data_IF_702454688087
#
_entry.id   IF_702454688087
#
_cell.length_a   1.000
_cell.length_b   1.000
_cell.length_c   1.000
_cell.angle_alpha   90.00
_cell.angle_beta   90.00
_cell.angle_gamma   90.00
#
_symmetry.space_group_name_H-M   'P 1'
#
loop_
_entity.id
_entity.type
_entity.pdbx_description
1 polymer ?
#
# COMPACT_ATOMS: atom_id res chain seq x y z
N UNK A 1 17.57 -3.17 -12.52
CA UNK A 1 16.33 -3.44 -12.07
C UNK A 1 15.01 -2.91 -12.06
N UNK A 2 14.62 -4.40 -11.69
CA UNK A 2 13.06 -4.00 -12.27
C UNK A 2 11.90 -3.50 -10.74
N UNK A 3 12.06 -2.79 -10.19
CA UNK A 3 11.48 -2.12 -9.00
C UNK A 3 9.46 -1.90 -9.54
N UNK A 4 9.86 -1.86 -11.14
CA UNK A 4 8.50 -1.67 -11.80
C UNK A 4 7.56 -3.01 -12.06
N UNK A 5 8.12 -3.61 -12.51
CA UNK A 5 7.72 -5.48 -12.30
C UNK A 5 7.29 -5.69 -11.07
N UNK A 6 8.17 -5.89 -9.89
CA UNK A 6 8.02 -6.39 -8.30
C UNK A 6 6.45 -5.27 -8.10
N UNK A 7 6.83 -4.20 -8.48
CA UNK A 7 5.39 -3.15 -7.63
C UNK A 7 4.33 -3.62 -8.37
N UNK A 8 4.29 -3.58 -9.89
CA UNK A 8 3.08 -4.10 -10.32
C UNK A 8 2.55 -4.97 -10.12
N UNK A 9 3.45 -6.53 -9.85
CA UNK A 9 2.85 -7.51 -9.25
C UNK A 9 1.92 -7.06 -8.16
N UNK A 10 2.33 -6.58 -7.13
CA UNK A 10 1.82 -6.54 -5.91
C UNK A 10 0.81 -5.75 -5.99
N UNK A 11 0.61 -4.87 -7.17
CA UNK A 11 -0.59 -4.05 -7.23
C UNK A 11 -1.61 -4.79 -7.59
N UNK A 12 -1.34 -5.77 -8.56
CA UNK A 12 -2.22 -6.47 -8.98
C UNK A 12 -2.72 -7.47 -8.06
N UNK A 13 -2.23 -7.73 -7.19
CA UNK A 13 -2.79 -8.80 -6.18
C UNK A 13 -3.58 -7.49 -5.20
N UNK A 14 -3.15 -6.67 -4.95
CA UNK A 14 -3.85 -5.85 -4.07
C UNK A 14 -5.29 -5.27 -5.15
N UNK A 15 -5.02 -5.30 -6.53
CA UNK A 15 -6.37 -5.15 -7.19
C UNK A 15 -7.15 -6.40 -6.63
N UNK A 16 -6.61 -7.42 -7.29
CA UNK A 16 -7.53 -8.48 -7.21
C UNK A 16 -8.42 -8.63 -5.62
N UNK A 17 -7.51 -8.87 -4.46
CA UNK A 17 -7.91 -8.66 -3.33
C UNK A 17 -9.17 -7.75 -2.72
N UNK A 18 -9.03 -6.21 -3.88
CA UNK A 18 -10.48 -5.55 -3.40
C UNK A 18 -11.40 -5.82 -4.20
N UNK A 19 -10.70 -6.20 -5.53
CA UNK A 19 -12.34 -6.70 -6.09
C UNK A 19 -13.11 -8.17 -5.30
N UNK A 20 -12.17 -8.86 -5.12
CA UNK A 20 -12.93 -9.99 -4.11
C UNK A 20 -13.46 -9.34 -2.78
N UNK A 21 -13.44 -8.60 -2.27
CA UNK A 21 -14.15 -7.97 -1.25
C UNK A 21 -14.86 -6.93 -1.25
N UNK A 22 -14.83 -6.14 -2.83
CA UNK A 22 -15.69 -5.49 -2.55
C UNK A 22 -15.51 -4.08 -2.52
N UNK A 23 -13.74 -4.26 -2.35
CA UNK A 23 -13.18 -2.39 -1.71
C UNK A 23 -12.50 -1.81 -2.43
N UNK A 24 -12.70 -1.81 -3.72
CA UNK A 24 -11.41 -1.08 -4.51
C UNK A 24 -11.88 0.58 -4.21
N UNK A 25 -12.87 0.85 -4.50
CA UNK A 25 -12.71 2.46 -3.83
C UNK A 25 -11.93 2.97 -2.46
N UNK A 26 -12.60 1.96 -1.54
CA UNK A 26 -12.45 2.27 -0.36
C UNK A 26 -9.98 2.11 -0.35
N UNK A 27 -10.01 1.03 -1.19
CA UNK A 27 -8.45 0.98 -0.87
C UNK A 27 -7.95 1.91 -1.71
N UNK A 28 -8.23 2.43 -2.92
CA UNK A 28 -7.88 3.04 -3.85
C UNK A 28 -7.77 4.73 -2.77
N UNK A 29 -8.79 5.01 -1.89
CA UNK A 29 -8.47 5.85 -1.25
C UNK A 29 -7.69 5.91 0.10
N UNK A 30 -7.46 5.05 0.31
CA UNK A 30 -6.22 4.27 1.78
C UNK A 30 -5.05 4.33 0.77
N UNK A 31 -4.93 4.01 -0.59
CA UNK A 31 -3.70 4.35 -1.15
C UNK A 31 -2.91 5.66 -1.49
N UNK A 32 -4.35 6.54 -2.41
CA UNK A 32 -3.77 7.77 -2.28
C UNK A 32 -3.24 8.71 -1.12
N UNK A 33 -3.71 8.25 0.66
CA UNK A 33 -3.83 8.39 1.36
C UNK A 33 -2.38 8.09 2.32
N UNK A 34 -2.28 6.57 1.88
CA UNK A 34 -0.62 6.59 2.23
C UNK A 34 0.22 7.16 1.38
N UNK A 35 -0.01 7.24 0.20
CA UNK A 35 1.45 7.79 -0.53
C UNK A 35 1.45 9.36 0.15
N UNK A 36 0.24 10.16 0.48
CA UNK A 36 0.45 11.47 1.17
C UNK A 36 1.55 11.12 1.96
N UNK A 37 0.67 10.61 3.02
CA UNK A 37 1.50 10.11 4.75
C UNK A 37 3.18 9.96 4.48
N UNK A 38 3.19 9.63 3.16
CA UNK A 38 5.03 8.77 2.89
C UNK A 38 5.57 9.96 2.65
N UNK A 39 4.97 10.99 2.08
CA UNK A 39 5.61 12.01 1.60
C UNK A 39 5.51 13.58 2.50
N UNK A 40 4.92 13.07 3.09
CA UNK A 40 4.31 14.78 4.34
C UNK A 40 5.20 14.12 5.89
N UNK A 41 5.48 12.85 5.82
CA UNK A 41 5.70 12.78 7.29
C UNK A 41 7.36 11.76 6.78
N UNK A 42 8.45 12.34 7.08
CA UNK A 42 9.77 11.58 6.73
C UNK A 42 9.83 10.51 8.02
N UNK A 43 9.17 10.73 9.27
CA UNK A 43 9.72 9.63 10.16
C UNK A 43 8.85 8.41 9.99
N UNK A 44 7.83 8.63 9.10
CA UNK A 44 7.43 6.95 8.63
C UNK A 44 7.92 6.33 7.89
N UNK A 45 8.66 6.65 6.87
CA UNK A 45 9.55 6.15 5.83
C UNK A 45 10.82 5.78 6.58
N UNK A 46 11.25 6.50 7.39
CA UNK A 46 12.68 6.12 7.95
C UNK A 46 12.28 5.34 9.16
N UNK A 47 10.84 4.83 9.44
CA UNK A 47 10.36 3.59 10.72
C UNK A 47 10.18 2.38 9.95
N UNK A 48 10.13 2.53 8.10
CA UNK A 48 9.91 1.23 7.69
C UNK A 48 10.99 0.65 7.23
N UNK A 49 11.84 1.55 7.30
CA UNK A 49 13.39 1.11 7.14
C UNK A 49 14.40 0.51 8.28
N UNK A 50 13.75 1.07 9.01
CA UNK A 50 14.23 0.62 10.27
C UNK A 50 14.69 -0.58 10.64
N UNK A 51 15.31 -1.56 10.73
CA UNK A 51 15.91 -3.28 11.25
C UNK A 51 15.28 -3.14 12.67
N UNK A 52 15.13 -2.13 13.78
CA UNK A 52 14.58 -2.53 14.44
C UNK A 52 13.48 -2.30 15.17
N UNK A 53 12.53 -1.62 14.39
CA UNK A 53 10.95 -1.96 13.93
C UNK A 53 10.70 -3.50 13.84
N UNK A 54 9.60 -3.82 14.85
CA UNK A 54 8.95 -5.07 14.39
C UNK A 54 7.75 -4.79 13.28
N UNK A 55 7.96 -6.37 12.65
CA UNK A 55 6.68 -6.13 11.57
C UNK A 55 5.51 -5.56 12.23
N UNK A 56 4.79 -5.92 13.32
CA UNK A 56 3.69 -5.79 14.07
C UNK A 56 3.75 -3.98 13.88
N UNK A 57 4.71 -3.50 14.49
CA UNK A 57 4.92 -1.86 14.85
C UNK A 57 4.59 -1.65 13.30
N UNK A 58 5.53 -2.05 12.25
CA UNK A 58 5.26 -1.16 11.19
C UNK A 58 4.06 -1.39 10.32
N UNK A 59 3.57 -2.57 10.82
CA UNK A 59 2.13 -2.74 9.70
C UNK A 59 0.66 -1.66 10.55
N UNK A 60 0.74 -1.62 12.07
CA UNK A 60 0.43 -0.65 12.89
C UNK A 60 0.47 1.06 12.18
N UNK A 61 1.68 1.35 12.19
CA UNK A 61 1.92 2.52 11.43
C UNK A 61 1.38 2.67 10.14
N UNK A 62 1.40 1.63 8.91
CA UNK A 62 0.86 1.49 7.56
C UNK A 62 -0.15 1.75 7.63
N UNK A 63 -0.97 0.92 8.50
CA UNK A 63 -2.51 1.04 8.73
C UNK A 63 -2.95 2.12 9.28
N UNK A 64 -2.59 3.04 10.03
CA UNK A 64 -2.98 4.20 10.91
C UNK A 64 -2.27 5.27 9.09
N UNK A 65 -1.62 5.13 8.66
CA UNK A 65 -1.29 6.09 7.34
C UNK A 65 -2.48 5.79 6.59
N UNK A 66 -2.82 4.89 6.28
CA UNK A 66 -3.95 4.62 5.08
C UNK A 66 -5.27 5.28 5.99
N UNK A 67 -5.69 5.31 6.97
CA UNK A 67 -6.58 5.47 7.39
C UNK A 67 -7.19 5.17 8.95
N UNK A 68 -8.78 5.40 9.39
CA UNK A 68 -9.01 5.27 11.05
C UNK A 68 -9.72 3.81 10.73
N UNK A 69 -9.94 3.35 9.63
CA UNK A 69 -11.11 2.32 9.20
C UNK A 69 -10.12 1.43 8.20
N UNK A 70 -9.41 0.67 7.92
CA UNK A 70 -8.87 0.70 6.42
C UNK A 70 -9.30 -0.97 6.74
N UNK A 71 -9.49 -0.97 5.32
CA UNK A 71 -9.60 -1.87 4.72
C UNK A 71 -9.33 -3.87 4.90
N UNK A 72 -10.30 -4.75 4.74
CA UNK A 72 -9.76 -5.67 4.71
C UNK A 72 -8.36 -6.20 3.73
N UNK A 73 -8.67 -5.96 2.81
CA UNK A 73 -7.78 -5.82 1.60
C UNK A 73 -6.83 -5.75 1.90
N UNK A 74 -6.35 -3.89 2.20
CA UNK A 74 -5.13 -3.26 2.62
C UNK A 74 -4.39 -3.94 3.66
N UNK A 75 -5.45 -3.91 4.91
CA UNK A 75 -4.72 -5.24 6.15
C UNK A 75 -3.98 -6.12 5.54
N UNK A 76 -4.55 -6.91 4.90
CA UNK A 76 -3.65 -8.27 4.27
C UNK A 76 -2.64 -7.80 3.85
N UNK A 77 -2.37 -6.36 2.84
CA UNK A 77 -1.61 -6.67 1.58
C UNK A 77 -0.57 -6.47 2.59
N UNK A 78 -0.70 -5.12 3.21
CA UNK A 78 0.14 -4.25 4.52
C UNK A 78 1.07 -5.75 4.97
N UNK A 79 0.85 -6.64 5.31
CA UNK A 79 1.05 -7.91 6.23
C UNK A 79 2.01 -9.07 5.81
N UNK A 80 1.88 -8.94 4.13
CA UNK A 80 1.86 -9.69 2.54
C UNK A 80 3.25 -9.11 2.57
N UNK A 81 3.23 -7.73 2.18
CA UNK A 81 4.22 -6.47 1.83
C UNK A 81 5.51 -6.58 2.98
N UNK A 82 5.38 -6.95 4.05
CA UNK A 82 5.92 -6.81 4.99
C UNK A 82 6.98 -8.24 5.23
N UNK A 83 5.62 -8.97 5.29
CA UNK A 83 6.42 -10.49 5.48
C UNK A 83 7.58 -10.72 3.95
N UNK A 84 7.19 -10.17 2.91
CA UNK A 84 8.19 -10.08 2.07
C UNK A 84 9.18 -9.48 1.84
N UNK A 85 9.35 -9.03 2.94
CA UNK A 85 10.47 -7.38 2.56
C UNK A 85 10.25 -6.57 1.89
N UNK A 86 8.92 -6.78 1.30
CA UNK A 86 8.88 -5.18 0.19
C UNK A 86 8.47 -4.24 0.46
N UNK A 87 7.96 -3.58 1.88
CA UNK A 87 8.37 -2.25 2.76
C UNK A 87 8.60 -0.88 1.27
N UNK A 88 9.91 -1.44 1.05
CA UNK A 88 10.76 -0.37 0.45
C UNK A 88 10.42 0.36 -0.94
N UNK A 89 9.24 -0.63 -1.37
CA UNK A 89 8.52 -0.57 -2.97
C UNK A 89 6.91 -0.17 -2.59
N UNK A 90 6.78 0.06 -1.58
CA UNK A 90 5.14 0.66 -0.99
C UNK A 90 4.86 1.62 -1.97
N UNK A 91 5.71 2.68 -2.15
CA UNK A 91 5.30 3.51 -2.59
C UNK A 91 5.15 3.84 -4.19
N UNK A 92 5.85 2.83 -4.60
CA UNK A 92 5.79 2.39 -6.20
C UNK A 92 4.52 1.32 -6.07
N UNK A 93 4.17 0.45 -5.36
CA UNK A 93 2.92 -0.03 -5.57
C UNK A 93 1.51 0.80 -5.73
N UNK A 94 1.73 1.85 -4.48
CA UNK A 94 0.74 2.82 -4.49
C UNK A 94 0.18 3.52 -5.55
N UNK A 95 1.55 3.73 -6.37
CA UNK A 95 1.20 4.46 -7.65
C UNK A 95 0.57 3.63 -8.53
N UNK A 96 1.28 2.58 -8.59
CA UNK A 96 0.75 1.53 -9.96
C UNK A 96 -0.61 1.14 -9.28
N UNK A 97 -1.07 0.79 -8.34
CA UNK A 97 -2.50 0.61 -7.91
C UNK A 97 -3.42 1.93 -8.05
N UNK A 98 -2.94 2.94 -7.80
CA UNK A 98 -3.64 4.15 -7.61
C UNK A 98 -4.30 4.41 -9.67
N UNK A 99 -2.94 3.70 -10.36
CA UNK A 99 -3.17 4.02 -11.85
C UNK A 99 -4.11 3.18 -12.23
N UNK A 100 -4.04 1.83 -12.25
CA UNK A 100 -4.62 0.41 -12.38
C UNK A 100 -6.35 1.11 -12.08
N UNK A 101 -6.37 1.76 -11.15
CA UNK A 101 -8.07 1.70 -10.15
C UNK A 101 -8.76 2.88 -11.67
N UNK A 102 -7.59 3.76 -11.60
CA UNK A 102 -8.15 5.23 -12.64
C UNK A 102 -8.47 4.66 -13.74
N UNK A 103 -7.48 3.68 -14.42
CA UNK A 103 -7.59 3.47 -15.64
C UNK A 103 -8.96 2.17 -16.10
N UNK A 104 -9.29 1.66 -14.77
CA UNK A 104 -10.36 0.85 -15.01
C UNK A 104 -11.54 1.75 -14.59
N UNK A 105 -11.83 2.71 -13.69
CA UNK A 105 -12.80 3.94 -13.94
C UNK A 105 -12.63 4.81 -15.11
N UNK A 106 -12.01 4.70 -15.63
CA UNK A 106 -12.31 6.03 -16.95
C UNK A 106 -11.79 7.12 -15.98
N UNK A 107 -11.34 7.24 -14.77
CA UNK A 107 -10.31 8.78 -14.02
C UNK A 107 -9.66 9.20 -15.03
N UNK A 108 -9.58 10.41 -15.16
CA UNK A 108 -8.17 11.06 -15.82
C UNK A 108 -7.34 11.72 -14.87
#
# INVERSE_FOLDING_TARGET
MYTGNISVRYARALHSFAKENKEETQVYNEMLMLLHQMKAVVALVNSLNSPIISLSKKAMLLETACGIDVSNSTSRFIKLVLSQKREDMLRYICLQYIDMYRKEKHIL
#
